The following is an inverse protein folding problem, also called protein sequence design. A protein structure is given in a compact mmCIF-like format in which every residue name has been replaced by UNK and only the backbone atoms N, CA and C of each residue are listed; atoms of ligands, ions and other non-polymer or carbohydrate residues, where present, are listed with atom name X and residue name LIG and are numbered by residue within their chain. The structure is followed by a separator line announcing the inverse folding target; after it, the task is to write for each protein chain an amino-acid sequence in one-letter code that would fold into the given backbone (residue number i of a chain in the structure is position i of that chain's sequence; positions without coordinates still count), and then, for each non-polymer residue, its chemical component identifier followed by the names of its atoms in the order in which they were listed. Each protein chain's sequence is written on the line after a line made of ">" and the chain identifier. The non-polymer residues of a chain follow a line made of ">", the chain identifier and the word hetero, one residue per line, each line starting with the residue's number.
data_IF_973305759457
#
_entry.id   IF_973305759457
#
_cell.length_a   1.000
_cell.length_b   1.000
_cell.length_c   1.000
_cell.angle_alpha   90.00
_cell.angle_beta   90.00
_cell.angle_gamma   90.00
#
_symmetry.space_group_name_H-M   'P 1'
#
loop_
_entity.id
_entity.type
_entity.pdbx_description
1 polymer ?
#
# COMPACT_ATOMS: atom_id res chain seq x y z
N UNK A 1 -13.62 0.65 10.35
CA UNK A 1 -13.09 -0.60 9.05
C UNK A 1 -12.39 0.19 7.99
N UNK A 2 -10.97 0.61 7.54
CA UNK A 2 -10.26 1.31 6.22
C UNK A 2 -10.72 0.42 5.15
N UNK A 3 -11.13 0.43 4.11
CA UNK A 3 -10.70 -0.18 2.84
C UNK A 3 -9.96 0.14 2.13
N UNK A 4 -8.85 -0.18 1.38
CA UNK A 4 -7.89 0.35 1.25
C UNK A 4 -8.20 0.19 -0.68
N UNK A 5 -8.61 0.45 -1.61
CA UNK A 5 -8.91 -0.10 -2.82
C UNK A 5 -7.36 0.48 -3.21
N UNK A 6 -6.38 -0.35 -3.69
CA UNK A 6 -5.10 -0.15 -4.56
C UNK A 6 -5.00 0.48 -6.10
N UNK A 7 -6.34 0.11 -6.87
CA UNK A 7 -6.84 0.80 -8.11
C UNK A 7 -6.72 2.26 -7.73
N UNK A 8 -7.69 2.84 -6.96
CA UNK A 8 -7.28 4.48 -6.74
C UNK A 8 -6.09 4.98 -6.62
N UNK A 9 -5.56 4.16 -5.65
CA UNK A 9 -3.88 4.70 -5.62
C UNK A 9 -3.31 4.51 -6.93
N UNK A 10 -2.77 3.62 -7.56
CA UNK A 10 -2.32 3.61 -8.83
C UNK A 10 -3.09 4.50 -9.81
N UNK A 11 -4.11 4.58 -10.03
CA UNK A 11 -5.38 5.33 -11.20
C UNK A 11 -4.97 6.30 -10.83
N UNK A 12 -4.44 7.41 -9.82
CA UNK A 12 -3.95 9.14 -9.64
C UNK A 12 -2.47 9.01 -9.41
N UNK A 13 -1.35 8.04 -9.38
CA UNK A 13 -0.16 8.12 -9.89
C UNK A 13 0.19 7.90 -11.56
N UNK A 14 1.20 8.97 -11.60
CA UNK A 14 1.13 9.33 -12.98
C UNK A 14 2.97 8.01 -13.12
N UNK A 15 3.29 8.28 -11.62
CA UNK A 15 4.98 7.32 -11.86
C UNK A 15 4.87 6.52 -10.73
N UNK A 16 5.91 5.69 -10.51
CA UNK A 16 5.50 4.66 -9.24
C UNK A 16 6.05 4.97 -8.06
N UNK A 17 6.99 6.07 -8.27
CA UNK A 17 7.63 6.79 -6.83
C UNK A 17 6.21 7.82 -6.08
N UNK A 18 5.32 8.07 -6.76
CA UNK A 18 3.88 8.60 -6.45
C UNK A 18 2.99 7.65 -5.49
N UNK A 19 2.81 6.73 -6.09
CA UNK A 19 2.05 5.46 -5.39
C UNK A 19 2.60 5.38 -3.84
N UNK A 20 4.43 4.45 -4.70
CA UNK A 20 4.75 4.31 -3.37
C UNK A 20 4.14 5.79 -1.69
N UNK A 21 4.58 6.72 -2.28
CA UNK A 21 4.51 8.33 -1.31
C UNK A 21 3.12 8.55 -0.65
N UNK A 22 1.62 8.05 -1.51
CA UNK A 22 0.76 8.00 -1.27
C UNK A 22 0.28 6.55 -0.11
N UNK A 23 0.52 5.47 -0.37
CA UNK A 23 0.33 4.24 0.17
C UNK A 23 1.34 4.65 1.65
N UNK A 24 2.49 5.07 1.32
CA UNK A 24 3.19 5.17 2.67
C UNK A 24 2.68 6.71 3.41
N UNK A 25 1.89 7.65 2.80
CA UNK A 25 0.88 8.65 3.94
C UNK A 25 -0.14 8.09 4.03
N UNK A 26 -0.96 6.75 3.79
CA UNK A 26 -1.69 5.93 4.18
C UNK A 26 -1.70 5.31 5.39
N UNK A 27 -0.58 4.80 5.47
CA UNK A 27 0.14 3.42 6.12
C UNK A 27 0.40 4.73 7.75
N UNK A 28 0.84 5.81 7.30
CA UNK A 28 1.21 6.65 8.29
C UNK A 28 0.04 6.81 8.80
N UNK A 29 -0.97 7.15 8.63
CA UNK A 29 -2.32 7.94 9.19
C UNK A 29 -2.82 6.47 10.15
N UNK A 30 -2.81 5.09 9.30
CA UNK A 30 -3.32 4.24 9.82
C UNK A 30 -2.59 3.89 11.16
N UNK A 31 -1.12 4.19 11.19
CA UNK A 31 -0.15 4.22 12.61
C UNK A 31 -0.81 4.84 13.70
N UNK A 32 -0.92 6.02 13.29
CA UNK A 32 -1.57 7.37 13.92
C UNK A 32 -2.18 7.73 14.82
N UNK A 33 -3.72 6.17 14.20
CA UNK A 33 -4.74 6.03 14.82
C UNK A 33 -4.62 5.23 16.07
N UNK A 34 -3.61 4.82 16.70
CA UNK A 34 -3.69 3.69 17.71
C UNK A 34 -4.65 3.00 17.89
N UNK A 35 -4.75 1.76 17.00
CA UNK A 35 -5.45 0.93 16.81
C UNK A 35 -7.03 1.35 16.66
N UNK A 36 -7.03 2.24 16.36
CA UNK A 36 -8.91 2.32 15.92
C UNK A 36 -9.21 2.15 14.45
N UNK A 37 -8.16 1.98 13.48
CA UNK A 37 -8.24 1.83 12.31
C UNK A 37 -8.21 0.22 12.22
N UNK A 38 -9.18 -0.79 11.38
CA UNK A 38 -8.78 -1.73 11.15
C UNK A 38 -8.48 -1.64 9.53
N UNK A 39 -7.23 -1.59 8.93
CA UNK A 39 -7.31 -1.56 7.63
C UNK A 39 -7.45 -3.14 6.53
N UNK A 40 -8.33 -3.09 5.58
CA UNK A 40 -8.63 -4.05 4.86
C UNK A 40 -8.14 -3.59 3.23
N UNK A 41 -7.33 -4.73 2.89
CA UNK A 41 -6.67 -4.48 1.75
C UNK A 41 -7.41 -5.86 0.66
N UNK A 42 -7.59 -5.50 0.17
CA UNK A 42 -8.35 -6.54 -1.10
C UNK A 42 -6.87 -6.47 -2.36
N UNK A 43 -7.31 -8.31 -3.21
CA UNK A 43 -6.36 -8.48 -3.94
C UNK A 43 -4.62 -7.92 -3.43
N UNK A 44 -4.21 -7.84 -2.46
CA UNK A 44 -2.92 -7.74 -2.11
C UNK A 44 -2.11 -8.37 -3.35
N UNK A 45 -2.30 -9.54 -3.42
CA UNK A 45 -1.14 -10.02 -4.64
C UNK A 45 -1.03 -9.61 -5.90
N UNK A 46 -1.62 -8.80 -6.53
CA UNK A 46 -1.70 -7.26 -7.63
C UNK A 46 -0.35 -6.54 -7.38
N UNK A 47 -0.03 -6.15 -6.01
CA UNK A 47 0.66 -5.10 -5.64
C UNK A 47 2.22 -6.07 -4.60
N UNK A 48 1.86 -6.91 -4.22
CA UNK A 48 3.29 -7.78 -3.59
C UNK A 48 3.95 -8.62 -4.64
N UNK A 49 3.55 -8.96 -5.52
CA UNK A 49 4.16 -10.02 -6.65
C UNK A 49 3.92 -10.45 -8.22
N UNK A 50 3.17 -8.75 -8.45
CA UNK A 50 3.13 -8.74 -9.87
C UNK A 50 4.46 -8.74 -11.05
N UNK A 51 5.57 -8.67 -10.15
CA UNK A 51 6.57 -8.38 -11.16
C UNK A 51 8.13 -9.00 -11.07
N UNK A 52 8.34 -9.97 -11.34
CA UNK A 52 9.38 -10.58 -11.27
C UNK A 52 10.18 -10.23 -12.75
N UNK A 53 10.21 -8.88 -12.96
CA UNK A 53 10.66 -7.98 -13.70
C UNK A 53 11.49 -6.41 -13.28
N UNK A 54 12.35 -6.52 -13.09
CA UNK A 54 13.54 -5.25 -12.44
C UNK A 54 12.48 -3.96 -12.02
N UNK A 55 11.18 -4.79 -11.65
CA UNK A 55 10.58 -3.24 -11.12
C UNK A 55 8.84 -3.28 -10.11
N UNK A 56 9.06 -4.74 -10.47
CA UNK A 56 7.62 -4.90 -9.31
C UNK A 56 7.98 -3.49 -8.19
N UNK A 57 6.43 -3.23 -8.29
CA UNK A 57 6.01 -2.14 -7.05
C UNK A 57 6.73 -2.63 -5.52
N UNK A 58 7.34 -2.67 -4.40
CA UNK A 58 7.84 -2.96 -3.25
C UNK A 58 7.00 -2.55 -2.26
N UNK A 59 5.52 -2.48 -2.23
CA UNK A 59 4.41 -2.35 -1.53
C UNK A 59 4.40 -3.24 -0.38
N UNK A 60 5.30 -4.18 -0.82
CA UNK A 60 5.28 -5.73 -0.08
C UNK A 60 6.45 -5.49 1.04
N UNK A 61 7.00 -4.67 1.24
CA UNK A 61 8.67 -4.18 1.85
C UNK A 61 7.71 -3.17 3.02
N UNK A 62 6.93 -2.03 2.07
CA UNK A 62 6.58 -1.62 3.15
C UNK A 62 5.37 -1.86 3.99
N UNK A 63 4.68 -2.64 3.88
CA UNK A 63 3.70 -3.34 4.91
C UNK A 63 4.29 -4.21 5.47
N UNK A 64 5.41 -4.97 5.78
CA UNK A 64 6.07 -5.80 6.68
C UNK A 64 6.35 -5.27 8.10
N UNK A 65 6.66 -3.75 8.09
CA UNK A 65 7.26 -3.09 9.33
C UNK A 65 5.58 -3.28 10.22
N UNK A 66 4.38 -2.84 9.36
CA UNK A 66 3.00 -3.03 9.91
C UNK A 66 2.37 -3.94 10.35
N UNK A 67 3.67 -5.35 10.26
CA UNK A 67 2.91 -6.38 10.62
C UNK A 67 3.72 -7.80 11.18
N UNK A 68 4.61 -6.64 11.96
CA UNK A 68 6.14 -7.21 12.87
C UNK A 68 5.55 -6.85 13.93
#
# INVERSE_FOLDING_TARGET
>A
IFSLNMGSLVAGAKYRGEFEERLKAVLEDIKGSDGEILLFIDELHTIVGAGKTDGAMDAGNMLKPMLA
#
